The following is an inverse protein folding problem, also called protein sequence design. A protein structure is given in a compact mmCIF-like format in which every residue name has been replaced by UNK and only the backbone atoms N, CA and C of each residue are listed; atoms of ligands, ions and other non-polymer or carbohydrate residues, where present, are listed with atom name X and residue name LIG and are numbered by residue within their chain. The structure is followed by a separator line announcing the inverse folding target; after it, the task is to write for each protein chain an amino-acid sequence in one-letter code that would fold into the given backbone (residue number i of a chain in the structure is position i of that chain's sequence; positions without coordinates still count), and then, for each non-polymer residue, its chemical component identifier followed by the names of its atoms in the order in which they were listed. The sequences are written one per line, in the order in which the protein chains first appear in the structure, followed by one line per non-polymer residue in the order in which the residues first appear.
data_IF_864861154605
#
_entry.id   IF_864861154605
#
_cell.length_a   1.000
_cell.length_b   1.000
_cell.length_c   1.000
_cell.angle_alpha   90.00
_cell.angle_beta   90.00
_cell.angle_gamma   90.00
#
_symmetry.space_group_name_H-M   'P 1'
#
loop_
_entity.id
_entity.type
_entity.pdbx_description
1 polymer ?
#
# COMPACT_ATOMS: atom_id res chain seq x y z
N UNK A 1 6.80 11.50 23.45
CA UNK A 1 6.18 11.09 22.50
C UNK A 1 5.54 12.46 21.88
N UNK A 2 5.10 13.32 21.54
CA UNK A 2 3.99 13.98 21.18
C UNK A 2 4.97 15.13 20.68
N UNK A 3 5.99 15.79 21.60
CA UNK A 3 6.86 16.78 20.61
C UNK A 3 7.71 16.32 19.63
N UNK A 4 8.17 15.22 19.90
CA UNK A 4 8.88 14.30 18.43
C UNK A 4 8.06 13.77 17.94
N UNK A 5 6.79 13.88 17.78
CA UNK A 5 5.72 13.19 16.31
C UNK A 5 5.22 14.61 15.61
N UNK A 6 5.29 16.14 16.41
CA UNK A 6 5.03 16.94 15.72
C UNK A 6 6.12 17.56 14.93
N UNK A 7 7.45 17.30 15.61
CA UNK A 7 8.54 17.62 15.13
C UNK A 7 8.69 17.60 13.36
N UNK A 8 8.51 18.70 12.52
CA UNK A 8 8.40 18.68 11.18
C UNK A 8 9.52 17.72 10.27
N UNK A 9 10.82 18.15 10.73
CA UNK A 9 12.14 17.89 10.32
C UNK A 9 12.23 15.80 10.26
N UNK A 10 11.26 15.33 11.25
CA UNK A 10 11.20 14.02 11.29
C UNK A 10 10.80 13.71 10.24
N UNK A 11 10.07 13.83 9.54
CA UNK A 11 9.63 13.09 8.52
C UNK A 11 10.15 13.61 7.23
N UNK A 12 10.44 14.45 7.46
CA UNK A 12 11.59 14.46 5.88
C UNK A 12 12.86 13.71 6.33
N UNK A 13 13.76 13.94 7.45
CA UNK A 13 14.39 12.87 7.69
C UNK A 13 14.53 11.44 7.44
N UNK A 14 13.33 11.14 8.26
CA UNK A 14 12.96 9.71 7.49
C UNK A 14 13.27 9.42 6.41
N UNK A 15 12.10 9.96 5.25
CA UNK A 15 12.04 9.94 4.21
C UNK A 15 13.48 9.95 3.07
N UNK A 16 14.42 11.06 3.48
CA UNK A 16 15.69 11.39 3.15
C UNK A 16 16.39 10.16 3.64
N UNK A 17 16.76 9.81 4.57
CA UNK A 17 17.39 8.40 5.12
C UNK A 17 16.79 7.48 4.58
N UNK A 18 15.54 7.20 4.06
CA UNK A 18 15.25 5.57 3.12
C UNK A 18 15.72 5.93 1.83
N UNK A 19 15.55 6.83 1.60
CA UNK A 19 15.82 7.65 -0.29
C UNK A 19 17.58 7.33 -0.71
N UNK A 20 17.94 7.69 0.76
CA UNK A 20 19.80 7.69 0.72
C UNK A 20 19.96 6.21 0.31
N UNK A 21 19.12 4.97 0.83
CA UNK A 21 19.33 3.72 0.37
C UNK A 21 18.36 3.10 -0.70
N UNK A 22 17.45 4.02 -0.69
CA UNK A 22 16.11 3.37 -2.27
C UNK A 22 17.47 3.84 -2.99
N UNK A 23 18.22 4.96 -3.03
CA UNK A 23 19.18 5.45 -4.64
C UNK A 23 19.98 4.28 -4.69
N UNK A 24 20.72 4.13 -3.14
CA UNK A 24 22.33 2.77 -3.20
C UNK A 24 21.41 1.42 -4.17
N UNK A 25 19.90 1.41 -3.44
CA UNK A 25 19.57 0.32 -4.23
C UNK A 25 19.10 0.13 -6.07
N UNK A 26 18.92 1.44 -6.05
CA UNK A 26 18.74 1.65 -7.45
C UNK A 26 20.35 1.81 -8.56
N UNK A 27 21.47 2.22 -7.79
CA UNK A 27 22.61 2.39 -8.49
C UNK A 27 23.38 1.01 -8.67
N UNK A 28 23.03 0.35 -7.38
CA UNK A 28 23.29 -1.33 -7.58
C UNK A 28 22.54 -1.98 -8.21
N UNK A 29 21.29 -1.86 -8.77
CA UNK A 29 20.91 -2.67 -9.47
C UNK A 29 21.21 -2.33 -10.89
N UNK A 30 21.64 -1.41 -11.83
CA UNK A 30 22.14 -1.31 -12.62
C UNK A 30 23.79 -1.65 -13.08
N UNK A 31 24.72 -0.69 -11.75
CA UNK A 31 25.53 -1.04 -11.89
C UNK A 31 26.49 -1.92 -11.06
N UNK A 32 25.64 -2.70 -10.13
CA UNK A 32 26.23 -3.27 -9.44
C UNK A 32 26.69 -5.32 -10.18
N UNK A 33 26.73 -6.07 -9.32
CA UNK A 33 26.69 -7.84 -9.95
C UNK A 33 25.48 -7.73 -10.34
N UNK A 34 25.50 -8.80 -11.63
CA UNK A 34 24.49 -9.15 -12.25
C UNK A 34 23.63 -10.49 -11.77
N UNK A 35 24.79 -11.06 -10.45
CA UNK A 35 24.13 -12.25 -9.54
C UNK A 35 23.05 -11.38 -8.18
N UNK A 36 22.07 -11.92 -8.69
CA UNK A 36 20.62 -11.69 -7.86
C UNK A 36 21.43 -12.06 -6.20
N UNK A 37 22.11 -12.77 -5.89
CA UNK A 37 22.63 -13.45 -4.60
C UNK A 37 23.49 -12.70 -4.39
N UNK A 38 24.50 -12.13 -4.76
CA UNK A 38 25.50 -10.83 -4.48
C UNK A 38 25.42 -9.37 -4.81
N UNK A 39 23.63 -9.28 -5.47
CA UNK A 39 23.77 -7.77 -5.62
C UNK A 39 22.81 -7.00 -4.86
N UNK A 40 23.28 -6.13 -4.32
CA UNK A 40 22.80 -5.14 -3.07
C UNK A 40 21.12 -4.92 -2.88
N UNK A 41 21.18 -4.52 -3.88
CA UNK A 41 19.64 -4.09 -4.56
C UNK A 41 18.31 -5.40 -4.07
N UNK A 42 18.53 -6.40 -4.92
CA UNK A 42 17.94 -7.63 -4.62
C UNK A 42 17.91 -7.86 -3.05
N UNK A 43 19.32 -8.48 -2.26
CA UNK A 43 19.05 -8.13 -1.21
C UNK A 43 18.43 -7.08 0.10
N UNK A 44 18.32 -6.21 -0.23
CA UNK A 44 18.11 -4.70 0.64
C UNK A 44 16.27 -4.91 0.30
N UNK A 45 16.25 -4.75 -1.10
CA UNK A 45 14.81 -4.60 -1.37
C UNK A 45 13.86 -5.76 -0.58
N UNK A 46 14.39 -6.90 -1.17
CA UNK A 46 13.14 -8.43 -1.26
C UNK A 46 13.77 -8.83 0.01
N UNK A 47 14.27 -9.47 0.66
CA UNK A 47 15.15 -9.74 2.32
C UNK A 47 14.84 -9.16 3.06
N UNK A 48 15.64 -7.53 3.05
CA UNK A 48 16.07 -7.42 3.99
C UNK A 48 14.62 -6.08 4.67
N UNK A 49 14.51 -5.44 2.99
CA UNK A 49 13.31 -4.26 3.71
C UNK A 49 11.79 -5.09 3.75
N UNK A 50 12.03 -5.66 2.64
CA UNK A 50 10.72 -6.57 2.52
C UNK A 50 9.51 -7.67 3.99
N UNK A 51 11.20 -8.07 4.60
CA UNK A 51 11.37 -8.63 5.44
C UNK A 51 10.63 -8.11 7.38
N UNK A 52 11.80 -6.84 7.12
CA UNK A 52 11.28 -5.75 8.60
C UNK A 52 9.78 -5.09 8.13
N UNK A 53 9.43 -4.69 6.74
CA UNK A 53 7.99 -4.52 6.71
C UNK A 53 6.70 -5.55 7.08
N UNK A 54 7.27 -6.69 6.74
CA UNK A 54 6.09 -7.79 7.00
C UNK A 54 5.92 -8.06 8.23
N UNK A 55 7.00 -8.33 9.01
CA UNK A 55 7.12 -9.06 10.11
C UNK A 55 7.11 -7.85 11.41
N UNK A 56 7.84 -6.90 11.00
CA UNK A 56 8.22 -5.81 12.09
C UNK A 56 7.21 -4.57 11.93
N UNK A 57 6.98 -3.95 11.06
CA UNK A 57 5.93 -2.40 10.54
C UNK A 57 4.86 -2.61 10.54
N UNK A 58 4.07 -3.73 9.73
CA UNK A 58 3.07 -4.34 9.51
C UNK A 58 2.35 -4.17 10.49
N UNK A 59 2.78 -5.58 11.44
CA UNK A 59 1.88 -6.06 12.86
C UNK A 59 2.19 -4.98 13.94
N UNK A 60 2.78 -4.18 13.91
CA UNK A 60 3.33 -3.36 15.04
C UNK A 60 2.74 -1.92 14.58
N UNK A 61 2.85 -1.36 13.56
CA UNK A 61 2.83 -0.23 13.51
C UNK A 61 2.10 0.25 11.45
N UNK A 62 1.22 -0.99 11.20
CA UNK A 62 0.45 -0.54 10.19
C UNK A 62 1.10 -0.07 9.11
N UNK A 63 0.62 0.78 8.52
CA UNK A 63 1.40 1.40 7.46
C UNK A 63 2.47 2.59 7.58
N UNK A 64 3.12 2.07 8.84
CA UNK A 64 4.16 3.30 9.05
C UNK A 64 5.02 3.75 7.78
N UNK A 65 5.26 2.52 7.24
CA UNK A 65 6.54 2.41 5.93
C UNK A 65 5.42 3.39 4.90
N UNK A 66 4.74 3.80 4.50
CA UNK A 66 3.83 4.22 3.36
C UNK A 66 3.93 5.44 3.83
N UNK A 67 4.27 6.31 5.23
CA UNK A 67 4.31 7.35 5.70
C UNK A 67 5.83 8.22 4.89
N UNK A 68 7.18 7.06 5.29
CA UNK A 68 8.27 7.23 5.09
C UNK A 68 8.88 7.07 3.85
N UNK A 69 7.55 6.30 2.68
CA UNK A 69 8.28 5.76 1.62
C UNK A 69 8.96 7.11 0.80
N UNK A 70 9.85 6.69 0.17
CA UNK A 70 10.94 7.49 -1.17
C UNK A 70 10.12 7.96 -2.09
N UNK A 71 9.33 6.30 -2.61
CA UNK A 71 8.62 7.04 -4.15
C UNK A 71 7.57 8.02 -4.19
N UNK A 72 7.06 8.29 -3.67
CA UNK A 72 5.97 9.40 -4.13
C UNK A 72 6.75 10.20 -3.50
N UNK A 73 7.87 10.99 -2.59
CA UNK A 73 8.21 11.95 -2.32
C UNK A 73 9.00 12.91 -3.42
N UNK A 74 9.57 12.50 -4.48
CA UNK A 74 9.85 13.45 -5.30
C UNK A 74 8.53 14.10 -5.54
N UNK A 75 7.89 13.42 -6.23
CA UNK A 75 6.29 13.76 -6.69
C UNK A 75 5.74 14.63 -5.72
N UNK A 76 5.90 14.74 -4.67
CA UNK A 76 5.26 15.34 -3.68
C UNK A 76 6.09 17.13 -3.12
N UNK A 77 7.24 16.56 -3.12
CA UNK A 77 8.51 17.61 -2.59
C UNK A 77 8.17 18.55 -4.19
N UNK A 78 7.53 18.61 -5.21
CA UNK A 78 7.19 19.19 -6.51
C UNK A 78 6.04 19.50 -6.49
N UNK A 79 4.93 18.83 -6.24
CA UNK A 79 3.93 19.42 -5.84
C UNK A 79 3.67 20.70 -4.73
N UNK A 80 4.35 20.31 -3.79
CA UNK A 80 4.33 21.17 -2.48
C UNK A 80 5.51 22.58 -2.65
N UNK A 81 6.12 22.40 -3.94
CA UNK A 81 7.56 23.52 -3.69
C UNK A 81 8.13 23.45 -2.35
N UNK A 82 7.86 22.48 -1.45
CA UNK A 82 8.53 22.83 -0.33
C UNK A 82 8.79 21.64 0.66
N UNK A 83 9.88 21.39 1.01
CA UNK A 83 10.27 20.21 1.81
C UNK A 83 10.01 20.15 2.73
N UNK A 84 9.71 20.79 4.03
CA UNK A 84 9.10 20.62 5.56
C UNK A 84 8.39 21.72 6.01
N UNK A 85 8.12 22.85 5.12
CA UNK A 85 7.15 23.86 5.72
C UNK A 85 6.30 24.11 4.70
N UNK A 86 4.71 24.35 5.04
CA UNK A 86 3.95 24.63 4.11
C UNK A 86 3.94 25.66 3.31
N UNK A 87 4.21 26.18 2.31
CA UNK A 87 4.08 27.51 1.56
C UNK A 87 2.66 27.38 0.43
N UNK A 88 2.40 28.71 0.95
CA UNK A 88 1.31 28.84 0.38
C UNK A 88 0.88 29.53 -1.07
N UNK A 89 1.78 28.99 -1.61
CA UNK A 89 2.03 29.31 -3.49
C UNK A 89 0.76 27.61 -4.23
N UNK A 90 0.87 27.89 -5.06
CA UNK A 90 -0.17 26.89 -6.17
C UNK A 90 1.13 26.20 -5.91
N UNK A 91 -0.10 24.95 -5.77
CA UNK A 91 0.70 23.74 -5.94
C UNK A 91 1.31 23.31 -7.62
N UNK A 92 2.25 22.85 -7.75
CA UNK A 92 2.62 22.41 -9.30
C UNK A 92 1.96 21.33 -9.55
N UNK A 93 0.76 20.99 -9.69
CA UNK A 93 0.12 20.37 -10.42
C UNK A 93 -1.10 20.66 -11.13
N UNK A 94 -1.99 19.97 -12.14
CA UNK A 94 -2.91 19.86 -12.56
C UNK A 94 -4.16 20.02 -11.90
N UNK A 95 -4.02 19.29 -10.55
CA UNK A 95 -5.15 19.25 -9.70
C UNK A 95 -6.03 18.90 -9.71
N UNK A 96 -6.33 17.59 -10.80
CA UNK A 96 -7.56 17.19 -10.99
C UNK A 96 -7.59 15.92 -9.73
N UNK A 97 -8.62 15.96 -9.72
CA UNK A 97 -9.38 14.82 -8.96
C UNK A 97 -9.47 13.85 -9.64
N UNK A 98 -8.96 12.48 -8.55
CA UNK A 98 -9.19 11.07 -9.24
C UNK A 98 -10.86 10.59 -9.55
N UNK A 99 -10.50 9.85 -10.79
CA UNK A 99 -12.06 9.74 -11.64
C UNK A 99 -13.10 8.45 -10.44
N UNK A 100 -14.17 9.12 -10.39
CA UNK A 100 -15.12 8.50 -9.67
C UNK A 100 -14.94 6.84 -9.71
N UNK A 101 -14.96 6.28 -10.90
CA UNK A 101 -15.09 4.84 -11.26
C UNK A 101 -14.00 4.26 -11.18
N UNK A 102 -12.93 5.23 -10.53
CA UNK A 102 -11.51 4.12 -9.83
C UNK A 102 -11.26 4.37 -8.68
N UNK A 103 -12.51 5.01 -8.23
CA UNK A 103 -12.28 5.33 -6.57
C UNK A 103 -12.03 4.13 -5.73
N UNK A 104 -11.58 2.88 -5.86
CA UNK A 104 -11.19 1.45 -5.49
C UNK A 104 -9.59 1.05 -5.52
N UNK A 105 -9.56 -0.41 -4.86
CA UNK A 105 -8.45 -0.82 -5.04
C UNK A 105 -8.05 -1.69 -6.10
N UNK A 106 -9.08 -2.20 -7.32
CA UNK A 106 -9.17 -2.87 -8.26
C UNK A 106 -7.42 -1.93 -9.00
N UNK A 107 -7.76 -1.13 -9.31
CA UNK A 107 -6.10 -0.52 -10.09
C UNK A 107 -5.35 -1.07 -9.18
N UNK A 108 -4.79 -1.19 -7.75
CA UNK A 108 -3.52 -1.57 -6.60
C UNK A 108 -3.85 -3.20 -6.97
N UNK A 109 -5.00 -3.99 -7.11
CA UNK A 109 -5.19 -5.61 -7.53
C UNK A 109 -4.27 -5.65 -8.80
N UNK A 110 -4.90 -5.11 -9.50
CA UNK A 110 -4.25 -5.45 -10.84
C UNK A 110 -2.82 -5.28 -11.12
N UNK A 111 -2.13 -3.85 -10.56
CA UNK A 111 -0.66 -3.20 -10.36
C UNK A 111 0.30 -4.81 -9.66
N UNK A 112 -0.52 -5.06 -8.23
CA UNK A 112 0.31 -6.21 -8.07
C UNK A 112 0.09 -7.63 -8.44
N UNK A 113 -0.96 -7.86 -9.57
CA UNK A 113 -1.09 -9.36 -10.06
C UNK A 113 0.02 -9.27 -11.20
N UNK A 114 0.03 -8.28 -12.10
CA UNK A 114 1.14 -7.60 -12.92
C UNK A 114 2.84 -7.85 -12.05
N UNK A 115 3.03 -7.01 -10.91
CA UNK A 115 4.57 -7.37 -10.28
C UNK A 115 4.71 -8.75 -10.03
N UNK A 116 3.27 -9.67 -9.19
CA UNK A 116 3.32 -11.13 -8.56
C UNK A 116 3.64 -11.99 -10.20
N UNK A 117 3.12 -11.75 -10.83
CA UNK A 117 3.13 -12.61 -12.18
C UNK A 117 4.93 -12.72 -12.82
N UNK A 118 5.47 -11.28 -13.09
CA UNK A 118 6.56 -11.33 -13.25
C UNK A 118 7.85 -11.27 -12.00
N UNK A 119 6.95 -12.00 -10.90
CA UNK A 119 7.79 -11.63 -9.60
C UNK A 119 9.38 -12.97 -9.84
N UNK A 120 9.37 -13.83 -10.67
CA UNK A 120 10.20 -14.55 -10.43
C UNK A 120 11.13 -13.94 -11.43
N UNK A 121 11.43 -13.17 -12.24
CA UNK A 121 12.01 -12.41 -13.17
C UNK A 121 12.49 -10.55 -12.38
N UNK A 122 11.90 -10.29 -11.53
CA UNK A 122 12.06 -9.47 -11.10
C UNK A 122 12.67 -9.60 -9.25
N UNK A 123 12.77 -10.69 -8.93
CA UNK A 123 13.43 -11.21 -7.78
C UNK A 123 15.09 -11.88 -8.56
N UNK A 124 15.22 -12.43 -9.26
CA UNK A 124 16.21 -13.17 -9.83
C UNK A 124 17.40 -12.31 -10.56
N UNK A 125 16.96 -10.96 -11.40
CA UNK A 125 17.32 -10.04 -12.58
C UNK A 125 17.41 -9.15 -11.63
N UNK A 126 18.66 -8.24 -11.13
CA UNK A 126 18.92 -7.27 -10.58
C UNK A 126 18.49 -5.86 -11.02
N UNK A 127 18.46 -5.95 -12.68
CA UNK A 127 18.19 -4.90 -13.71
C UNK A 127 16.47 -5.20 -13.47
N UNK A 128 16.10 -6.08 -13.57
CA UNK A 128 14.74 -5.92 -13.47
C UNK A 128 14.14 -5.39 -12.44
N UNK A 129 14.62 -5.89 -11.11
CA UNK A 129 13.95 -4.97 -9.99
C UNK A 129 14.54 -3.14 -9.81
N UNK A 130 15.42 -2.35 -10.18
CA UNK A 130 15.77 -1.76 -10.93
C UNK A 130 14.91 -1.02 -11.66
N UNK A 131 14.60 -1.15 -12.51
CA UNK A 131 13.36 -1.42 -14.07
C UNK A 131 12.25 -0.80 -13.32
N UNK A 132 12.10 -1.86 -12.17
CA UNK A 132 10.57 -1.72 -11.69
C UNK A 132 10.41 -0.49 -10.64
N UNK A 133 11.34 -0.56 -10.07
CA UNK A 133 11.45 0.63 -8.68
C UNK A 133 11.48 1.86 -9.51
N UNK A 134 12.22 1.98 -10.56
CA UNK A 134 12.07 3.49 -11.27
C UNK A 134 10.74 3.85 -11.79
N UNK A 135 10.51 2.60 -12.37
CA UNK A 135 8.97 3.30 -13.42
C UNK A 135 7.59 3.03 -12.27
N UNK A 136 7.79 2.84 -11.08
CA UNK A 136 7.52 3.33 -9.61
C UNK A 136 7.45 4.76 -9.31
N UNK A 137 8.56 5.24 -9.63
CA UNK A 137 9.17 6.31 -9.35
C UNK A 137 8.55 7.42 -9.96
N UNK A 138 8.49 7.09 -11.61
CA UNK A 138 7.78 7.99 -12.48
C UNK A 138 6.66 7.86 -12.66
N UNK A 139 5.78 6.56 -12.10
CA UNK A 139 4.31 6.57 -12.13
C UNK A 139 3.79 7.73 -11.61
N UNK A 140 4.54 7.66 -9.98
CA UNK A 140 4.46 8.50 -8.66
C UNK A 140 4.68 9.56 -8.94
N UNK A 141 5.49 10.27 -9.73
CA UNK A 141 6.05 11.55 -10.35
C UNK A 141 4.86 12.16 -11.16
N UNK A 142 4.89 11.06 -12.06
CA UNK A 142 3.58 11.54 -13.03
C UNK A 142 2.32 11.92 -12.78
N UNK A 143 1.75 10.65 -11.74
CA UNK A 143 0.52 11.19 -11.11
C UNK A 143 0.37 12.52 -10.11
N UNK A 144 1.42 12.46 -9.77
CA UNK A 144 1.17 13.52 -8.76
C UNK A 144 1.21 15.18 -9.42
N UNK A 145 1.98 15.10 -11.05
CA UNK A 145 1.92 16.17 -11.47
C UNK A 145 0.61 16.21 -11.92
N UNK A 146 -0.13 15.42 -12.44
CA UNK A 146 -1.68 15.47 -12.99
C UNK A 146 -2.73 15.51 -11.97
N UNK A 147 -3.13 14.83 -11.19
CA UNK A 147 -3.52 14.45 -10.06
C UNK A 147 -3.49 15.11 -8.32
N UNK A 148 -4.24 15.51 -7.44
CA UNK A 148 -3.78 16.29 -6.25
C UNK A 148 -3.13 14.83 -5.22
N UNK A 149 -2.42 15.24 -4.20
CA UNK A 149 -2.07 15.02 -3.16
C UNK A 149 -1.36 13.12 -3.70
N UNK A 150 -1.28 12.09 -2.65
CA UNK A 150 -0.57 11.35 -2.72
C UNK A 150 -1.73 10.07 -3.65
N UNK A 151 -2.29 10.24 -4.39
CA UNK A 151 -3.06 9.42 -5.12
C UNK A 151 -2.44 8.11 -5.92
N UNK A 152 -1.31 8.37 -6.29
CA UNK A 152 -0.38 7.29 -6.82
C UNK A 152 -0.53 6.09 -5.40
N UNK A 153 -0.01 6.46 -4.16
CA UNK A 153 0.04 5.35 -3.33
C UNK A 153 -1.29 5.04 -2.64
N UNK A 154 -2.91 5.94 -2.80
CA UNK A 154 -4.12 5.44 -2.71
C UNK A 154 -4.68 4.32 -3.60
N UNK A 155 -4.31 4.34 -5.04
CA UNK A 155 -5.71 3.78 -5.94
C UNK A 155 -4.42 2.71 -6.75
N UNK A 156 -3.20 3.14 -6.68
CA UNK A 156 -2.30 2.01 -7.96
C UNK A 156 -1.07 1.49 -7.39
N UNK A 157 -0.28 2.07 -6.00
CA UNK A 157 0.92 1.59 -5.70
C UNK A 157 0.35 0.03 -5.19
N UNK A 158 1.04 -0.81 -5.27
CA UNK A 158 0.65 -2.44 -4.87
C UNK A 158 0.82 -2.81 -3.92
N UNK A 159 1.97 -2.27 -3.45
CA UNK A 159 2.32 -2.55 -1.94
C UNK A 159 1.91 -1.46 -0.94
N UNK A 160 0.86 -0.76 -1.66
CA UNK A 160 0.11 0.20 -0.47
C UNK A 160 -1.16 -0.97 -0.29
N UNK A 161 -1.55 -1.40 -1.29
CA UNK A 161 -3.12 -1.86 -1.19
C UNK A 161 -2.70 -3.63 0.27
N UNK A 162 -1.44 -4.25 -0.43
CA UNK A 162 -1.16 -4.77 0.93
C UNK A 162 -0.72 -4.82 2.42
N UNK A 163 -0.30 -3.48 2.32
CA UNK A 163 0.17 -3.34 3.84
C UNK A 163 -1.00 -2.86 4.48
N UNK A 164 -1.96 -1.88 3.54
CA UNK A 164 -3.61 -1.48 3.89
C UNK A 164 -4.12 -2.42 4.43
N UNK A 165 -4.14 -3.85 3.51
CA UNK A 165 -5.28 -4.36 4.55
C UNK A 165 -4.61 -5.30 6.28
N UNK A 166 -3.14 -5.77 6.00
CA UNK A 166 -2.65 -5.97 6.98
C UNK A 166 -2.54 -4.87 8.06
N UNK A 167 -2.91 -3.39 7.88
CA UNK A 167 -2.98 -2.52 9.02
C UNK A 167 -3.58 -2.45 10.10
N UNK A 168 -5.06 -3.60 9.34
CA UNK A 168 -6.48 -3.93 10.85
C UNK A 168 -5.81 -4.71 11.47
N UNK A 169 -4.84 -5.19 11.43
CA UNK A 169 -4.36 -6.31 11.94
C UNK A 169 -3.64 -5.03 13.33
N UNK A 170 -3.30 -4.14 12.92
CA UNK A 170 -1.93 -3.11 13.84
C UNK A 170 -2.80 -3.06 15.11
N UNK A 171 -1.95 -2.74 15.98
CA UNK A 171 -2.21 -2.24 17.43
C UNK A 171 -2.01 -0.31 17.64
N UNK A 172 -1.28 -0.05 16.35
CA UNK A 172 -1.14 1.58 16.32
C UNK A 172 -1.91 1.88 15.67
N UNK A 173 -2.57 3.02 15.65
CA UNK A 173 -4.24 3.89 15.38
C UNK A 173 -3.85 5.32 15.52
N UNK A 174 -4.25 6.20 14.80
CA UNK A 174 -4.42 7.23 14.78
C UNK A 174 -6.00 7.79 14.69
N UNK A 175 -6.55 8.21 15.66
CA UNK A 175 -7.96 8.68 15.91
C UNK A 175 -8.20 10.16 15.92
N UNK A 176 -9.31 10.62 16.07
CA UNK A 176 -9.84 12.12 16.71
C UNK A 176 -9.67 11.32 18.07
N UNK A 177 -9.64 12.25 19.45
CA UNK A 177 -10.14 11.88 20.29
C UNK A 177 -11.57 12.11 20.83
N UNK A 178 -11.83 13.17 20.53
CA UNK A 178 -13.31 14.17 20.76
C UNK A 178 -14.13 13.72 19.35
N UNK A 179 -15.08 13.23 19.42
CA UNK A 179 -16.53 13.53 18.06
C UNK A 179 -16.85 14.96 17.72
N UNK A 180 -17.18 15.14 19.04
CA UNK A 180 -17.82 16.32 19.34
C UNK A 180 -17.03 17.61 18.72
N UNK A 181 -15.70 18.15 19.25
CA UNK A 181 -14.64 19.02 19.25
C UNK A 181 -14.31 18.69 17.30
N UNK A 182 -14.53 17.66 17.14
CA UNK A 182 -14.31 17.26 15.69
C UNK A 182 -15.26 18.08 14.98
N UNK A 183 -16.45 17.89 15.43
CA UNK A 183 -17.43 18.24 14.73
C UNK A 183 -18.09 19.96 14.64
N UNK A 184 -17.90 20.41 15.83
CA UNK A 184 -17.69 22.04 15.72
C UNK A 184 -16.28 22.49 14.87
N UNK A 185 -15.43 21.91 14.83
CA UNK A 185 -14.70 22.69 13.97
C UNK A 185 -14.48 23.04 12.42
N UNK A 186 -15.04 23.73 12.17
CA UNK A 186 -15.67 23.93 10.58
C UNK A 186 -14.60 23.72 9.37
N UNK A 187 -13.24 24.71 9.91
CA UNK A 187 -12.40 24.57 8.87
C UNK A 187 -11.34 22.87 8.38
N UNK A 188 -11.16 22.51 9.72
CA UNK A 188 -11.14 20.92 9.42
C UNK A 188 -9.78 20.38 9.01
N UNK A 189 -8.89 21.62 9.35
CA UNK A 189 -7.38 21.75 9.18
C UNK A 189 -6.52 20.24 9.00
N UNK A 190 -7.18 19.38 9.80
CA UNK A 190 -6.29 18.28 9.54
C UNK A 190 -6.69 17.23 8.20
N UNK A 191 -7.60 18.03 7.24
CA UNK A 191 -7.42 17.49 6.07
C UNK A 191 -7.49 18.33 5.00
N UNK A 192 -8.06 19.65 5.39
CA UNK A 192 -7.48 21.01 3.96
C UNK A 192 -6.11 21.26 4.28
N UNK A 193 -5.16 20.99 5.62
CA UNK A 193 -3.77 21.74 5.71
C UNK A 193 -4.44 22.83 6.17
N UNK A 194 -2.92 23.71 7.05
CA UNK A 194 -3.11 25.27 7.82
C UNK A 194 -1.73 25.15 7.48
N UNK A 195 -1.35 26.30 8.08
CA UNK A 195 -0.05 26.94 8.14
C UNK A 195 1.30 25.93 8.79
N UNK A 196 0.43 25.32 9.82
CA UNK A 196 1.19 24.51 10.95
C UNK A 196 1.41 23.56 10.36
N UNK A 197 0.70 22.76 9.48
CA UNK A 197 0.94 21.14 8.76
C UNK A 197 0.06 21.14 7.43
N UNK A 198 0.41 19.84 6.69
CA UNK A 198 -0.19 19.54 5.41
C UNK A 198 -1.65 19.02 5.60
N UNK A 199 -2.66 18.81 4.88
CA UNK A 199 -3.77 18.35 4.78
C UNK A 199 -2.96 16.55 4.64
N UNK A 200 -4.14 16.08 4.58
CA UNK A 200 -3.88 14.30 4.76
C UNK A 200 -3.62 13.97 3.24
N UNK A 201 -2.66 13.94 3.29
CA UNK A 201 -1.83 13.31 1.52
C UNK A 201 -2.32 12.16 1.21
N UNK A 202 -3.06 11.43 1.85
CA UNK A 202 -3.95 10.09 1.73
C UNK A 202 -5.54 10.69 1.32
N UNK A 203 -5.76 11.92 1.32
CA UNK A 203 -7.12 12.38 1.06
C UNK A 203 -8.23 11.60 2.08
N UNK A 204 -7.98 10.83 3.35
CA UNK A 204 -8.53 10.45 4.68
C UNK A 204 -8.99 11.40 5.75
N UNK A 205 -10.17 12.08 5.82
CA UNK A 205 -10.80 12.83 6.89
C UNK A 205 -10.34 12.01 7.80
N UNK A 206 -10.00 12.25 8.88
CA UNK A 206 -9.34 11.79 10.69
C UNK A 206 -10.84 11.43 10.95
N UNK A 207 -11.78 12.28 11.24
CA UNK A 207 -12.96 12.16 11.96
C UNK A 207 -13.97 11.50 11.34
N UNK A 208 -13.48 11.24 10.50
CA UNK A 208 -14.79 9.41 9.92
C UNK A 208 -13.60 8.49 9.52
N UNK A 209 -12.63 8.30 10.26
CA UNK A 209 -11.86 7.17 10.01
C UNK A 209 -11.85 5.85 11.01
N UNK A 210 -12.24 5.57 10.84
CA UNK A 210 -12.91 4.27 11.75
C UNK A 210 -11.84 2.84 11.00
N UNK A 211 -11.21 2.88 10.05
CA UNK A 211 -10.28 1.59 10.14
C UNK A 211 -8.79 2.20 8.95
N UNK A 212 -7.88 1.70 9.61
CA UNK A 212 -6.63 1.78 9.24
C UNK A 212 -6.26 1.56 7.84
N UNK A 213 -7.18 0.67 7.01
CA UNK A 213 -6.49 0.30 5.47
C UNK A 213 -6.20 1.88 4.79
N UNK A 214 -6.92 3.07 4.62
CA UNK A 214 -6.84 4.02 4.34
C UNK A 214 -5.82 4.82 4.38
N UNK A 215 -5.75 4.72 6.03
CA UNK A 215 -4.58 5.79 6.55
C UNK A 215 -3.09 5.40 6.62
N UNK A 216 -2.07 6.42 5.76
CA UNK A 216 -0.94 6.11 5.73
C UNK A 216 0.00 6.29 7.04
N UNK A 217 -0.45 6.44 7.76
CA UNK A 217 0.10 6.72 9.23
C UNK A 217 1.16 7.88 9.41
N UNK A 218 0.94 8.93 8.63
CA UNK A 218 2.65 9.94 8.01
C UNK A 218 1.89 11.28 9.16
N UNK A 219 1.44 11.25 9.61
CA UNK A 219 1.30 12.67 11.07
C UNK A 219 1.20 13.47 10.51
N UNK A 220 0.45 13.96 9.43
CA UNK A 220 0.33 15.36 9.01
C UNK A 220 -0.90 16.09 9.80
N UNK A 221 -2.14 14.91 9.84
CA UNK A 221 -3.25 15.27 10.71
C UNK A 221 -2.82 15.92 11.98
N UNK A 222 -2.09 15.11 12.62
CA UNK A 222 -1.35 15.45 14.11
C UNK A 222 -0.82 17.05 14.54
N UNK A 223 0.03 17.29 13.24
CA UNK A 223 1.00 18.70 13.15
C UNK A 223 0.03 19.78 12.38
N UNK A 224 -1.33 19.54 11.88
CA UNK A 224 -1.96 20.61 11.04
C UNK A 224 -3.20 20.85 11.91
N UNK A 225 -3.51 20.11 13.01
CA UNK A 225 -4.89 20.15 13.79
C UNK A 225 -4.73 21.23 15.03
N UNK A 226 -5.43 22.72 14.91
CA UNK A 226 -5.08 23.64 15.60
C UNK A 226 -5.98 23.25 17.02
N UNK A 227 -7.73 22.49 16.94
CA UNK A 227 -7.67 22.09 18.04
C UNK A 227 -7.09 20.97 18.73
N UNK A 228 -5.74 20.43 18.32
CA UNK A 228 -5.01 19.49 19.13
C UNK A 228 -5.97 17.90 18.98
N UNK A 229 -7.29 17.91 18.61
CA UNK A 229 -7.57 16.73 18.71
C UNK A 229 -7.49 15.59 17.93
N UNK A 230 -6.14 14.95 17.71
CA UNK A 230 -5.99 14.12 16.98
C UNK A 230 -4.91 13.23 17.83
N UNK A 231 -4.82 12.09 18.08
CA UNK A 231 -3.64 11.10 19.29
C UNK A 231 -3.70 10.00 18.08
N UNK A 232 -2.32 9.58 18.35
CA UNK A 232 -1.98 7.88 18.15
C UNK A 232 -2.08 7.08 19.34
N UNK A 233 -3.22 6.12 19.29
CA UNK A 233 -3.43 5.36 20.47
C UNK A 233 -3.16 4.12 19.97
N UNK A 234 -2.67 3.53 20.98
CA UNK A 234 -2.76 1.88 21.59
C UNK A 234 -4.42 0.85 21.76
N UNK A 235 -3.83 -0.26 20.83
CA UNK A 235 -5.72 -0.60 20.52
C UNK A 235 -5.06 -2.44 20.79
N UNK A 236 -6.04 -3.19 21.60
CA UNK A 236 -6.17 -4.54 20.75
C UNK A 236 -5.58 -4.98 19.37
N UNK A 237 -4.68 -5.70 18.76
CA UNK A 237 -4.90 -6.27 17.61
C UNK A 237 -6.01 -6.80 16.69
N UNK A 238 -6.24 -6.30 15.46
CA UNK A 238 -7.17 -6.87 14.88
C UNK A 238 -8.57 -6.35 15.18
N UNK A 239 -8.59 -5.23 15.90
CA UNK A 239 -10.15 -4.66 15.88
C UNK A 239 -10.77 -4.04 14.89
N UNK A 240 -9.61 -3.56 13.96
CA UNK A 240 -10.40 -3.13 12.75
C UNK A 240 -11.09 -4.07 11.66
N UNK A 241 -10.70 -5.06 11.97
CA UNK A 241 -11.05 -6.36 11.30
C UNK A 241 -12.61 -6.55 11.71
N UNK A 242 -13.57 -6.51 12.80
CA UNK A 242 -14.95 -6.24 13.07
C UNK A 242 -15.58 -5.72 12.67
N UNK A 243 -14.73 -4.52 12.19
CA UNK A 243 -15.15 -3.19 11.43
C UNK A 243 -16.21 -3.39 10.50
N UNK A 244 -17.45 -3.53 10.13
CA UNK A 244 -18.14 -3.91 8.39
C UNK A 244 -18.53 -2.70 7.96
N UNK A 245 -18.11 -1.24 8.58
CA UNK A 245 -18.17 0.06 7.65
C UNK A 245 -17.57 0.44 6.65
N UNK A 246 -17.75 0.01 5.28
CA UNK A 246 -16.46 0.56 4.21
C UNK A 246 -15.91 -0.82 3.74
N UNK A 247 -16.39 -2.04 4.01
CA UNK A 247 -15.78 -2.88 3.31
C UNK A 247 -16.67 -3.00 1.92
N UNK A 248 -15.79 -3.68 1.04
CA UNK A 248 -15.86 -3.96 -0.47
C UNK A 248 -14.82 -4.77 -1.19
N UNK A 249 -16.23 -5.36 -2.00
CA UNK A 249 -15.51 -6.58 -2.70
C UNK A 249 -13.84 -6.47 -3.50
N UNK A 250 -13.10 -5.10 -3.66
CA UNK A 250 -11.97 -4.95 -4.22
C UNK A 250 -10.97 -5.13 -2.99
N UNK A 251 -10.98 -4.93 -1.93
CA UNK A 251 -10.69 -5.36 -0.76
C UNK A 251 -10.71 -6.77 -0.19
N UNK A 252 -11.60 -7.61 -0.76
CA UNK A 252 -12.08 -8.79 -0.50
C UNK A 252 -11.14 -10.02 -1.39
N UNK A 253 -11.02 -9.60 -2.62
CA UNK A 253 -10.19 -9.66 -3.44
C UNK A 253 -8.93 -9.38 -3.69
N UNK A 254 -8.47 -8.69 -2.72
CA UNK A 254 -6.73 -8.21 -2.72
C UNK A 254 -6.88 -9.67 -1.94
N UNK A 255 -7.38 -9.81 -0.52
CA UNK A 255 -7.20 -10.74 0.17
C UNK A 255 -6.93 -12.46 -0.15
N UNK A 256 -8.27 -12.66 -1.00
CA UNK A 256 -7.64 -13.90 -2.04
C UNK A 256 -6.34 -13.75 -2.92
N UNK A 257 -6.13 -12.81 -3.46
CA UNK A 257 -5.44 -12.26 -4.57
C UNK A 257 -3.97 -12.94 -3.34
N UNK A 258 -3.60 -11.91 -2.42
CA UNK A 258 -2.26 -12.00 -1.75
C UNK A 258 -2.18 -13.87 -0.99
N UNK A 259 -3.20 -14.73 -0.15
CA UNK A 259 -3.63 -15.77 -0.16
C UNK A 259 -2.93 -16.56 -1.48
N UNK A 260 -3.65 -16.79 -2.75
CA UNK A 260 -3.60 -17.25 -3.87
C UNK A 260 -1.79 -17.47 -4.17
N UNK A 261 -1.32 -16.01 -4.17
CA UNK A 261 0.01 -15.64 -4.44
C UNK A 261 1.00 -16.34 -3.61
N UNK A 262 0.59 -16.63 -2.17
CA UNK A 262 1.76 -17.15 -1.61
C UNK A 262 1.80 -18.44 -1.44
N UNK A 263 0.39 -19.26 -1.69
CA UNK A 263 0.88 -20.79 -2.49
C UNK A 263 1.04 -21.15 -3.36
N UNK A 264 0.65 -20.15 -4.53
CA UNK A 264 1.43 -20.32 -6.26
C UNK A 264 3.11 -20.40 -5.99
N UNK A 265 3.41 -19.35 -5.33
CA UNK A 265 4.73 -19.26 -4.76
C UNK A 265 5.57 -19.96 -4.12
N UNK A 266 5.18 -20.91 -2.91
CA UNK A 266 5.43 -21.81 -2.18
C UNK A 266 5.43 -23.34 -3.13
N UNK A 267 4.38 -23.07 -4.32
CA UNK A 267 4.73 -24.40 -5.36
C UNK A 267 5.80 -24.10 -6.25
N UNK A 268 5.30 -22.84 -6.39
CA UNK A 268 6.80 -22.55 -7.91
C UNK A 268 8.65 -22.36 -7.37
N UNK A 269 8.47 -21.85 -6.50
CA UNK A 269 9.87 -21.21 -6.05
C UNK A 269 10.08 -22.39 -5.20
N UNK A 270 9.66 -23.09 -4.34
CA UNK A 270 10.19 -24.29 -3.30
C UNK A 270 10.03 -25.18 -3.50
N UNK A 271 9.10 -25.66 -4.58
CA UNK A 271 8.37 -27.15 -5.08
C UNK A 271 9.85 -27.82 -6.26
N UNK A 272 9.50 -28.85 -6.29
CA UNK A 272 10.69 -29.89 -6.64
C UNK A 272 10.36 -29.82 -8.41
N UNK A 273 9.26 -28.74 -8.96
CA UNK A 273 9.02 -28.97 -10.49
C UNK A 273 10.01 -27.75 -11.14
N UNK A 274 10.88 -28.24 -11.59
CA UNK A 274 11.81 -27.19 -12.55
C UNK A 274 11.05 -26.81 -13.63
N UNK A 275 10.02 -27.34 -14.15
CA UNK A 275 9.23 -27.14 -15.30
C UNK A 275 9.03 -25.44 -14.56
N UNK A 276 8.21 -25.52 -14.05
CA UNK A 276 7.10 -24.78 -13.66
C UNK A 276 8.12 -23.63 -13.04
N UNK A 277 9.18 -23.70 -12.57
CA UNK A 277 10.10 -23.00 -12.29
C UNK A 277 10.75 -21.99 -13.86
N UNK A 278 10.64 -22.76 -14.72
CA UNK A 278 11.24 -22.79 -15.90
C UNK A 278 9.81 -21.73 -17.01
N UNK A 279 9.01 -21.91 -16.64
CA UNK A 279 7.18 -21.14 -17.01
C UNK A 279 7.72 -19.64 -16.38
N UNK A 280 8.03 -19.29 -15.25
CA UNK A 280 7.68 -18.49 -14.32
C UNK A 280 8.84 -17.50 -14.74
N UNK A 281 9.77 -18.04 -15.06
CA UNK A 281 11.47 -17.49 -15.17
C UNK A 281 11.30 -16.48 -16.79
N UNK A 282 10.32 -17.04 -17.71
CA UNK A 282 10.13 -16.80 -19.25
C UNK A 282 11.01 -17.59 -19.75
N UNK A 283 10.80 -18.89 -19.59
CA UNK A 283 12.16 -19.41 -20.56
C UNK A 283 11.52 -19.91 -21.94
N UNK A 284 10.03 -19.83 -22.36
CA UNK A 284 9.42 -20.27 -23.64
C UNK A 284 8.24 -19.44 -23.32
N UNK A 285 7.79 -18.38 -24.44
CA UNK A 285 6.73 -17.65 -24.34
C UNK A 285 5.44 -18.51 -24.13
N UNK A 286 5.24 -19.72 -24.68
CA UNK A 286 3.81 -20.42 -24.41
C UNK A 286 3.77 -21.02 -23.57
N UNK A 287 5.13 -21.75 -22.34
CA UNK A 287 4.99 -21.92 -21.33
C UNK A 287 4.71 -21.18 -20.36
N UNK A 288 5.15 -19.64 -20.25
CA UNK A 288 4.97 -18.62 -19.94
C UNK A 288 3.57 -17.95 -19.46
N UNK A 289 3.11 -18.17 -21.23
CA UNK A 289 1.41 -17.70 -21.31
C UNK A 289 0.64 -19.17 -20.17
N UNK A 290 0.81 -20.25 -20.16
CA UNK A 290 0.23 -20.89 -19.84
C UNK A 290 0.06 -20.67 -18.13
N UNK A 291 1.34 -20.80 -17.99
CA UNK A 291 1.46 -20.50 -16.22
C UNK A 291 0.88 -19.01 -15.91
N UNK A 292 1.12 -17.94 -16.87
CA UNK A 292 0.41 -17.13 -16.44
C UNK A 292 -1.23 -16.75 -16.15
N UNK A 293 -1.71 -17.68 -17.61
CA UNK A 293 -3.28 -17.92 -17.54
C UNK A 293 -4.07 -18.73 -16.30
N UNK A 294 -3.61 -19.98 -15.62
CA UNK A 294 -3.20 -20.24 -14.77
C UNK A 294 -3.19 -19.60 -13.53
N UNK A 295 -1.95 -18.99 -13.49
CA UNK A 295 -2.45 -18.18 -11.85
C UNK A 295 -2.76 -17.08 -12.15
N UNK A 296 -3.57 -16.36 -13.05
CA UNK A 296 -4.67 -15.63 -13.00
C UNK A 296 -5.77 -16.15 -12.74
N UNK A 297 -6.41 -17.58 -13.48
CA UNK A 297 -7.46 -18.17 -13.17
C UNK A 297 -7.76 -18.35 -11.90
N UNK A 298 -6.44 -18.93 -10.89
CA UNK A 298 -6.35 -19.50 -9.69
C UNK A 298 -6.75 -18.26 -8.89
N UNK A 299 -5.99 -16.83 -9.03
CA UNK A 299 -6.13 -15.91 -8.44
C UNK A 299 -7.50 -15.24 -8.02
N UNK A 300 -8.14 -15.48 -9.60
CA UNK A 300 -9.19 -14.19 -9.75
C UNK A 300 -10.80 -15.55 -9.92
N UNK A 301 -10.66 -15.94 -10.16
CA UNK A 301 -11.57 -17.47 -10.58
C UNK A 301 -11.56 -18.36 -9.52
N UNK A 302 -10.89 -19.21 -9.25
CA UNK A 302 -10.35 -20.47 -8.88
C UNK A 302 -10.88 -20.01 -6.88
N UNK A 303 -9.99 -19.43 -6.66
CA UNK A 303 -10.13 -19.35 -4.96
C UNK A 303 -11.08 -18.64 -4.91
N UNK A 304 -11.29 -17.12 -5.35
CA UNK A 304 -12.64 -16.06 -4.98
C UNK A 304 -14.47 -17.15 -5.09
N UNK A 305 -14.10 -18.17 -6.02
CA UNK A 305 -15.10 -18.95 -7.01
C UNK A 305 -15.35 -20.42 -5.86
N UNK A 306 -14.40 -21.13 -5.00
CA UNK A 306 -14.27 -21.87 -4.30
C UNK A 306 -14.76 -21.43 -2.91
N UNK A 307 -13.95 -20.47 -2.56
CA UNK A 307 -14.82 -19.18 -1.19
C UNK A 307 -16.34 -18.90 -1.58
N UNK A 308 -17.07 -18.76 -2.54
CA UNK A 308 -18.65 -17.84 -2.61
C UNK A 308 -18.93 -19.27 -2.85
N UNK A 309 -18.39 -20.65 -3.26
CA UNK A 309 -19.20 -22.08 -3.53
C UNK A 309 -19.14 -22.47 -1.79
N UNK A 310 -17.72 -22.59 -0.59
CA UNK A 310 -18.34 -22.82 0.51
C UNK A 310 -19.25 -21.97 1.22
N UNK A 311 -19.17 -20.33 1.13
CA UNK A 311 -20.25 -19.66 1.49
C UNK A 311 -21.84 -20.12 1.20
N UNK A 312 -21.82 -20.55 0.04
CA UNK A 312 -22.87 -20.38 -0.62
C UNK A 312 -23.65 -21.98 0.30
N UNK A 313 -22.67 -22.99 -0.14
CA UNK A 313 -23.24 -24.48 0.73
C UNK A 313 -23.46 -24.08 2.10
N UNK A 314 -22.30 -23.64 2.59
CA UNK A 314 -22.75 -23.13 4.41
C UNK A 314 -24.15 -22.74 4.37
N UNK A 315 -24.11 -21.44 3.74
CA UNK A 315 -25.58 -20.87 4.10
C UNK A 315 -26.88 -22.10 3.40
N UNK A 316 -26.88 -23.15 2.74
CA UNK A 316 -27.62 -23.95 1.77
C UNK A 316 -27.93 -24.70 3.32
N UNK A 317 -26.72 -25.49 4.11
CA UNK A 317 -26.90 -26.41 5.18
C UNK A 317 -27.41 -25.56 6.39
N UNK A 318 -26.98 -24.65 6.60
CA UNK A 318 -27.43 -24.04 8.19
C UNK A 318 -28.87 -23.21 7.86
N UNK A 319 -29.72 -23.50 7.11
CA UNK A 319 -30.78 -22.64 6.68
C UNK A 319 -31.24 -21.12 6.72
N UNK A 320 -29.70 -20.38 6.74
CA UNK A 320 -29.68 -19.22 6.87
C UNK A 320 -29.78 -18.64 5.61
N UNK A 321 -30.97 -18.60 4.82
CA UNK A 321 -30.90 -18.74 3.16
C UNK A 321 -31.56 -16.80 3.58
N UNK A 322 -31.64 -15.75 4.35
CA UNK A 322 -32.07 -14.15 4.58
C UNK A 322 -30.94 -13.30 4.75
N UNK A 323 -29.75 -13.97 4.86
CA UNK A 323 -28.78 -13.17 4.75
C UNK A 323 -27.79 -12.87 3.19
N UNK A 324 -28.13 -12.18 2.51
CA UNK A 324 -27.63 -11.47 1.11
C UNK A 324 -25.98 -12.44 1.30
N UNK A 325 -25.58 -13.52 -0.13
CA UNK A 325 -24.15 -13.80 -0.18
C UNK A 325 -23.45 -12.47 -0.35
N UNK A 326 -23.78 -11.19 -0.70
CA UNK A 326 -22.39 -10.19 -0.56
C UNK A 326 -22.12 -9.83 1.09
N UNK A 327 -23.39 -10.06 1.83
CA UNK A 327 -22.85 -9.54 3.15
C UNK A 327 -21.83 -10.18 3.78
N UNK A 328 -21.38 -11.56 3.48
CA UNK A 328 -20.86 -12.93 4.02
C UNK A 328 -19.55 -12.98 3.16
N UNK A 329 -19.59 -12.46 1.91
CA UNK A 329 -18.54 -12.29 0.81
C UNK A 329 -17.08 -11.78 1.11
#
# INVERSE_FOLDING_TARGET
MRRVLKWRPLQFVLVLTTMAFFVLALLTAFFGTQAGNRNFSIIFVWIVWWGMVIILMVPAAGRAWCGICPIPAPGEWLQRQSFVHPRRRTLWSLGKRWPKRLKNIWLQNGMFLTVALFSAIILTRPAATGIVLLAFILLAVGLSLVYERRTFCRYVCPVGGFIGLYSMNAPIELRVKDVDVCRTHDTKECYLGSEQGFGCPWLVFPGSLTRNTYCGLCTECLKSCSMNNVAINLRPPGTDLFVSKGRRMDEAYKAFIMLACALAYSVVLLGPWGVLKDAANFARLDWWLAYAAGFLAINLLILPGLFFAVVYLSRRLGNVRHVKPKAVF
#
